data_IF_693960592028
#
_entry.id   IF_693960592028
#
_cell.length_a   1.000
_cell.length_b   1.000
_cell.length_c   1.000
_cell.angle_alpha   90.00
_cell.angle_beta   90.00
_cell.angle_gamma   90.00
#
_symmetry.space_group_name_H-M   'P 1'
#
loop_
_entity.id
_entity.type
_entity.pdbx_description
1 polymer ?
#
# COMPACT_ATOMS: atom_id res chain seq x y z
N UNK A 1 -9.54 -9.10 1.90
CA UNK A 1 -9.56 -8.00 2.77
C UNK A 1 -10.79 -8.68 4.19
N UNK A 2 -10.15 -8.50 4.84
CA UNK A 2 -11.11 -8.78 6.71
C UNK A 2 -11.77 -7.85 7.15
N UNK A 3 -12.54 -7.68 8.24
CA UNK A 3 -13.14 -7.22 9.01
C UNK A 3 -12.21 -5.98 9.81
N UNK A 4 -11.16 -5.82 10.05
CA UNK A 4 -9.82 -5.33 10.49
C UNK A 4 -9.09 -4.65 8.99
N UNK A 5 -9.28 -4.67 8.06
CA UNK A 5 -8.41 -4.40 6.93
C UNK A 5 -7.57 -4.97 6.57
N UNK A 6 -6.93 -6.31 7.11
CA UNK A 6 -5.87 -7.14 6.85
C UNK A 6 -6.07 -8.20 5.48
N UNK A 7 -5.34 -8.66 4.78
CA UNK A 7 -4.97 -9.48 3.90
C UNK A 7 -4.96 -10.92 4.16
N UNK A 8 -5.75 -11.90 4.78
CA UNK A 8 -4.98 -13.03 5.14
C UNK A 8 -4.53 -13.48 4.70
N UNK A 9 -4.58 -13.96 2.99
CA UNK A 9 -4.22 -14.31 2.20
C UNK A 9 -2.65 -14.40 1.93
N UNK A 10 -2.31 -13.15 2.10
CA UNK A 10 -1.18 -12.32 2.29
C UNK A 10 -0.13 -12.48 3.32
N UNK A 11 -0.68 -12.40 4.17
CA UNK A 11 -0.47 -12.76 6.05
C UNK A 11 -0.06 -14.23 6.19
N UNK A 12 -0.58 -15.09 5.61
CA UNK A 12 -0.40 -16.43 5.55
C UNK A 12 0.98 -16.86 4.60
N UNK A 13 1.57 -16.31 3.79
CA UNK A 13 2.48 -16.41 2.89
C UNK A 13 3.99 -15.84 3.38
N UNK A 14 5.12 -16.53 2.87
CA UNK A 14 6.67 -15.83 3.33
C UNK A 14 6.94 -14.79 3.14
N UNK A 15 6.19 -13.63 2.52
CA UNK A 15 6.33 -12.33 2.36
C UNK A 15 5.75 -11.65 3.12
N UNK A 16 4.88 -12.09 4.29
CA UNK A 16 3.61 -11.51 4.33
C UNK A 16 3.74 -9.56 4.72
N UNK A 17 4.81 -8.88 5.15
CA UNK A 17 4.60 -7.71 4.95
C UNK A 17 5.01 -7.01 3.55
N UNK A 18 5.56 -7.68 2.55
CA UNK A 18 5.87 -7.09 1.05
C UNK A 18 4.68 -7.23 0.48
N UNK A 19 4.02 -8.73 0.44
CA UNK A 19 3.18 -8.95 -0.07
C UNK A 19 1.22 -8.25 0.24
N UNK A 20 1.25 -7.93 1.62
CA UNK A 20 0.25 -6.84 2.12
C UNK A 20 1.02 -5.53 1.39
N UNK A 21 2.04 -4.93 1.32
CA UNK A 21 2.21 -3.66 0.81
C UNK A 21 2.13 -3.78 -1.08
N UNK A 22 2.34 -4.68 -1.55
CA UNK A 22 1.93 -4.96 -3.18
C UNK A 22 0.57 -4.97 -3.13
N UNK A 23 -0.18 -6.35 -2.78
CA UNK A 23 -2.03 -6.12 -2.73
C UNK A 23 -2.24 -4.54 -2.36
N UNK A 24 -1.92 -3.80 -1.84
CA UNK A 24 -2.21 -2.41 -1.61
C UNK A 24 -2.14 -1.66 -2.34
N UNK A 25 -0.80 -1.68 -2.63
CA UNK A 25 -0.48 -0.34 -4.07
C UNK A 25 -1.09 -0.70 -5.38
N UNK A 26 -1.44 -2.35 -5.78
CA UNK A 26 -2.25 -2.44 -6.93
C UNK A 26 -3.68 -2.25 -6.42
N UNK A 27 -4.07 -2.41 -5.73
CA UNK A 27 -5.69 -1.92 -5.23
C UNK A 27 -5.84 -0.31 -5.34
N UNK A 28 -4.97 0.41 -4.44
CA UNK A 28 -5.16 1.88 -4.45
C UNK A 28 -4.93 2.26 -6.23
N UNK A 29 -4.21 1.97 -6.94
CA UNK A 29 -3.84 1.96 -8.15
C UNK A 29 -4.83 2.04 -8.76
N UNK A 30 -5.48 0.96 -8.86
CA UNK A 30 -6.85 0.51 -9.20
C UNK A 30 -7.79 1.93 -9.05
N UNK A 31 -7.94 2.10 -7.58
CA UNK A 31 -8.58 3.07 -7.48
C UNK A 31 -8.59 4.13 -7.91
N UNK A 32 -7.23 4.53 -8.04
CA UNK A 32 -6.83 6.20 -8.40
C UNK A 32 -7.27 6.24 -10.04
N UNK A 33 -6.97 4.71 -11.05
CA UNK A 33 -6.80 5.13 -12.19
C UNK A 33 -8.35 4.59 -12.80
N UNK A 34 -9.46 3.94 -12.17
CA UNK A 34 -10.59 3.41 -12.65
C UNK A 34 -11.55 4.11 -12.16
N UNK A 35 -11.55 4.77 -10.74
CA UNK A 35 -12.53 5.86 -10.45
C UNK A 35 -13.34 6.63 -11.79
N UNK A 36 -14.31 6.88 -11.63
CA UNK A 36 -14.98 8.02 -12.54
C UNK A 36 -15.86 9.16 -11.65
N UNK A 37 -16.91 9.88 -12.25
CA UNK A 37 -17.38 10.64 -10.68
C UNK A 37 -18.96 9.93 -10.79
N UNK A 38 -19.01 8.84 -11.54
CA UNK A 38 -20.43 8.38 -11.44
C UNK A 38 -20.26 6.72 -10.66
N UNK A 39 -18.62 6.35 -10.56
CA UNK A 39 -18.28 5.32 -9.83
C UNK A 39 -17.20 5.11 -9.44
N UNK A 40 -17.05 5.57 -7.91
CA UNK A 40 -15.74 5.68 -7.07
C UNK A 40 -15.12 4.65 -6.41
N UNK A 41 -14.41 3.89 -7.19
CA UNK A 41 -13.94 3.12 -6.19
C UNK A 41 -13.41 3.31 -4.98
N UNK A 42 -12.75 4.51 -4.97
CA UNK A 42 -12.44 5.02 -3.39
C UNK A 42 -13.90 4.46 -2.28
N UNK A 43 -14.84 4.40 -2.47
CA UNK A 43 -16.08 4.51 -1.70
C UNK A 43 -16.50 3.35 -2.01
N UNK A 44 -16.39 1.85 -3.03
CA UNK A 44 -16.85 0.82 -3.13
C UNK A 44 -16.44 -0.40 -2.09
N UNK A 45 -17.68 -0.62 -1.34
CA UNK A 45 -17.33 -1.67 -0.11
C UNK A 45 -17.67 -3.04 -0.59
N UNK A 46 -17.13 -3.77 -0.01
CA UNK A 46 -17.04 -5.34 -0.33
C UNK A 46 -18.24 -5.96 0.56
N UNK A 47 -18.33 -6.84 0.51
CA UNK A 47 -19.67 -7.26 0.81
C UNK A 47 -20.15 -7.80 2.52
N UNK A 48 -18.61 -7.56 3.03
CA UNK A 48 -18.35 -7.22 4.45
C UNK A 48 -18.09 -5.82 5.42
N UNK A 49 -18.73 -5.18 3.97
CA UNK A 49 -18.84 -3.31 4.37
C UNK A 49 -17.14 -2.91 5.03
N UNK A 50 -16.42 -3.01 3.86
CA UNK A 50 -14.78 -2.89 3.94
C UNK A 50 -14.87 -2.30 2.90
N UNK A 51 -13.61 -1.37 2.22
CA UNK A 51 -13.45 -1.00 1.32
C UNK A 51 -11.87 -0.46 1.75
N UNK A 52 -11.32 0.06 0.92
CA UNK A 52 -9.62 0.64 0.65
C UNK A 52 -9.27 1.01 1.66
N UNK A 53 -9.67 2.13 2.14
CA UNK A 53 -9.52 2.78 3.18
C UNK A 53 -9.18 1.89 4.69
N UNK A 54 -9.73 0.51 5.16
CA UNK A 54 -9.31 -0.05 6.16
C UNK A 54 -7.89 -0.79 5.56
N UNK A 55 -8.07 -1.22 4.63
CA UNK A 55 -6.42 -1.79 4.08
C UNK A 55 -5.26 -0.28 4.42
N UNK A 56 -5.91 0.38 4.17
CA UNK A 56 -4.45 1.67 4.52
C UNK A 56 -4.94 1.94 5.97
N UNK A 57 -5.70 2.02 6.61
CA UNK A 57 -5.58 2.05 8.09
C UNK A 57 -5.04 0.61 8.88
N UNK A 58 -5.39 -0.34 8.12
CA UNK A 58 -4.73 -1.62 9.09
C UNK A 58 -3.05 -1.46 8.32
N UNK A 59 -2.76 -0.81 7.54
CA UNK A 59 -0.77 -1.62 6.88
C UNK A 59 -0.25 0.01 7.35
N UNK A 60 -0.75 1.63 6.99
CA UNK A 60 -0.20 2.21 7.52
C UNK A 60 0.54 2.44 8.62
N UNK A 61 0.35 2.40 10.08
CA UNK A 61 0.98 2.04 11.27
C UNK A 61 2.42 1.37 10.86
N UNK A 62 2.42 0.55 10.55
CA UNK A 62 3.51 -0.54 9.76
C UNK A 62 4.13 0.02 8.81
N UNK A 63 3.91 0.91 8.17
CA UNK A 63 5.01 1.41 7.22
C UNK A 63 5.66 2.96 7.93
N UNK A 64 4.97 3.10 8.85
CA UNK A 64 5.48 4.33 9.57
C UNK A 64 6.47 3.80 11.05
N UNK A 65 6.41 2.84 11.67
CA UNK A 65 7.12 2.00 12.39
C UNK A 65 7.03 0.71 12.30
N UNK A 66 8.24 0.25 11.17
CA UNK A 66 8.05 -1.23 10.96
C UNK A 66 8.56 -1.74 12.14
N UNK A 67 8.78 -1.75 13.40
CA UNK A 67 9.39 -2.70 14.29
C UNK A 67 8.03 -2.98 15.23
N UNK A 68 6.70 -2.16 14.85
CA UNK A 68 5.50 -2.58 15.45
C UNK A 68 5.07 -3.85 14.55
N UNK A 69 5.60 -4.02 13.53
CA UNK A 69 4.80 -5.04 12.36
C UNK A 69 4.75 -6.95 13.72
N UNK A 70 3.21 -7.42 13.30
CA UNK A 70 2.94 -8.02 14.56
C UNK A 70 3.06 -9.73 14.02
N UNK A 71 3.25 -9.52 12.42
CA UNK A 71 3.42 -10.87 12.06
C UNK A 71 4.73 -11.22 11.83
N UNK A 72 5.15 -12.50 11.17
CA UNK A 72 6.40 -12.93 10.98
C UNK A 72 7.20 -11.79 9.90
N UNK A 73 8.54 -12.06 10.07
CA UNK A 73 9.24 -11.04 9.15
C UNK A 73 9.08 -11.54 7.81
N UNK A 74 9.26 -10.73 6.54
CA UNK A 74 9.80 -11.29 5.40
C UNK A 74 10.54 -12.33 5.54
N UNK A 75 10.79 -13.53 4.47
CA UNK A 75 12.13 -14.46 4.71
C UNK A 75 13.24 -13.99 3.90
N UNK A 76 12.96 -12.97 2.85
CA UNK A 76 13.68 -12.02 2.38
C UNK A 76 13.42 -10.61 2.08
N UNK A 77 13.89 -9.53 1.68
CA UNK A 77 13.70 -8.47 1.51
C UNK A 77 13.19 -7.52 2.58
N UNK A 78 13.16 -8.14 3.65
CA UNK A 78 12.44 -7.08 4.89
C UNK A 78 12.54 -6.23 5.42
N UNK A 79 14.28 -5.71 5.51
CA UNK A 79 14.73 -4.28 5.34
C UNK A 79 14.73 -3.46 3.85
N UNK A 80 14.02 -3.78 3.47
CA UNK A 80 14.09 -2.93 1.44
C UNK A 80 12.88 -2.38 1.93
N UNK A 81 12.11 -2.64 2.47
CA UNK A 81 10.86 -2.07 3.10
C UNK A 81 10.56 -1.19 4.14
N UNK A 82 9.49 -0.35 3.92
CA UNK A 82 8.72 0.40 2.54
C UNK A 82 9.28 0.48 1.92
N UNK A 83 9.20 0.75 0.42
CA UNK A 83 9.56 1.47 -0.18
C UNK A 83 8.51 2.65 -0.95
N UNK A 84 9.45 3.49 -1.87
CA UNK A 84 8.27 4.58 -2.58
C UNK A 84 7.58 3.81 -3.39
N UNK A 85 6.01 3.61 -3.35
CA UNK A 85 5.16 3.05 -4.40
C UNK A 85 4.06 3.94 -4.33
N UNK A 86 3.08 3.79 -6.35
CA UNK A 86 2.28 4.73 -5.84
C UNK A 86 1.35 4.83 -4.95
N UNK A 87 0.59 3.82 -4.50
CA UNK A 87 -0.41 3.94 -3.05
C UNK A 87 -0.08 5.02 -2.43
N UNK A 88 1.56 5.22 -1.61
CA UNK A 88 1.20 6.66 -1.14
C UNK A 88 0.78 8.13 -1.47
N UNK A 89 1.20 8.53 -2.03
CA UNK A 89 0.98 9.40 -3.23
C UNK A 89 -0.14 9.62 -3.90
N UNK A 90 -0.82 8.31 -4.30
CA UNK A 90 -2.04 8.36 -4.90
C UNK A 90 -3.46 8.68 -3.54
N UNK A 91 -3.17 7.55 -2.38
CA UNK A 91 -3.82 7.85 -1.14
C UNK A 91 -3.97 8.82 -0.61
N UNK A 92 -2.66 9.03 -0.33
CA UNK A 92 -2.49 10.50 0.21
C UNK A 92 -3.07 11.68 -0.19
N UNK A 93 -3.38 12.07 -1.65
CA UNK A 93 -3.77 12.88 -2.07
C UNK A 93 -5.15 13.01 -2.55
N UNK A 94 -5.74 11.73 -2.99
CA UNK A 94 -7.19 11.62 -2.92
C UNK A 94 -7.99 11.72 -1.46
N UNK A 95 -7.09 11.27 -0.70
CA UNK A 95 -7.94 11.04 0.73
C UNK A 95 -7.25 12.06 1.91
N UNK A 96 -6.57 12.92 1.21
CA UNK A 96 -5.89 14.31 2.33
C UNK A 96 -4.78 13.48 3.73
N UNK A 97 -4.33 12.33 3.41
CA UNK A 97 -3.67 11.29 3.99
C UNK A 97 -2.51 11.98 3.99
N UNK A 98 -1.65 13.15 4.98
CA UNK A 98 -0.56 13.75 4.87
C UNK A 98 0.50 12.94 4.96
N UNK A 99 -0.03 11.84 6.18
CA UNK A 99 1.13 11.02 6.47
C UNK A 99 1.68 9.89 5.64
N UNK A 100 0.90 9.71 4.56
CA UNK A 100 1.63 8.96 3.40
C UNK A 100 2.36 9.73 2.36
N UNK A 101 1.71 10.86 2.33
CA UNK A 101 2.29 11.94 1.58
C UNK A 101 3.48 12.52 2.20
N UNK A 102 4.07 12.20 2.98
CA UNK A 102 5.57 12.94 3.50
C UNK A 102 6.32 11.44 3.77
N UNK A 103 5.59 9.52 3.71
CA UNK A 103 6.13 8.80 4.29
C UNK A 103 6.42 8.74 2.41
N UNK A 104 6.26 8.99 1.16
CA UNK A 104 6.04 8.95 0.04
C UNK A 104 7.47 9.76 -0.26
N UNK A 105 7.54 11.04 0.35
CA UNK A 105 8.82 12.04 -0.33
C UNK A 105 10.27 11.34 0.84
N UNK A 106 9.94 10.87 2.05
CA UNK A 106 10.77 10.65 3.32
C UNK A 106 12.08 9.47 2.79
N UNK A 107 11.11 8.82 1.63
CA UNK A 107 11.58 7.30 1.00
C UNK A 107 12.51 7.47 -0.24
N UNK A 108 13.81 6.32 -0.04
CA UNK A 108 14.52 6.85 -1.60
C UNK A 108 13.72 6.99 -2.57
N UNK A 109 14.19 7.82 -3.76
CA UNK A 109 13.43 7.53 -5.15
C UNK A 109 13.41 6.36 -5.94
N UNK A 110 14.47 5.94 -5.49
CA UNK A 110 14.52 4.41 -5.83
C UNK A 110 15.38 3.21 -4.80
N UNK A 111 15.29 2.46 -4.78
CA UNK A 111 15.28 1.17 -3.99
C UNK A 111 16.90 0.73 -4.73
N UNK A 112 17.72 0.26 -3.84
CA UNK A 112 19.00 -0.78 -4.68
C UNK A 112 18.69 -1.83 -4.42
N UNK A 113 17.61 -2.56 -4.24
CA UNK A 113 17.18 -3.77 -3.93
C UNK A 113 16.38 -4.28 -5.68
N UNK A 114 17.04 -5.45 -6.40
CA UNK A 114 16.11 -5.73 -7.58
C UNK A 114 14.95 -6.07 -7.58
N UNK A 115 14.88 -7.13 -6.44
CA UNK A 115 12.77 -7.42 -6.06
C UNK A 115 12.38 -6.30 -5.67
N UNK A 116 12.60 -5.24 -5.03
CA UNK A 116 12.07 -3.80 -4.90
C UNK A 116 10.85 -3.37 -6.12
N UNK A 117 12.26 -3.20 -6.78
CA UNK A 117 12.40 -2.67 -8.03
C UNK A 117 11.21 -3.05 -9.21
N UNK A 118 11.58 -4.52 -9.05
CA UNK A 118 10.51 -5.39 -10.15
C UNK A 118 8.78 -4.83 -9.40
N UNK A 119 8.83 -4.55 -8.05
CA UNK A 119 7.37 -5.01 -7.83
C UNK A 119 6.57 -3.53 -7.77
N UNK A 120 7.94 -3.05 -7.89
CA UNK A 120 7.45 -1.37 -8.16
C UNK A 120 6.17 -1.08 -9.65
N UNK A 121 4.85 -0.92 -9.18
CA UNK A 121 4.24 -0.84 -10.37
C UNK A 121 4.18 0.04 -11.46
N UNK A 122 3.95 1.42 -10.96
CA UNK A 122 4.35 2.60 -11.30
C UNK A 122 5.68 3.46 -10.58
N UNK A 123 6.80 3.94 -11.51
CA UNK A 123 7.89 4.80 -10.77
C UNK A 123 7.89 6.06 -10.90
N UNK A 124 6.62 6.81 -11.46
CA UNK A 124 6.49 8.71 -11.37
C UNK A 124 5.17 8.47 -11.19
N UNK A 125 4.60 8.35 -9.87
CA UNK A 125 3.19 8.09 -9.82
C UNK A 125 2.42 9.55 -9.51
N UNK A 126 3.88 10.65 -9.69
CA UNK A 126 3.46 12.69 -9.64
C UNK A 126 2.80 12.76 -11.57
N UNK A 127 3.34 11.76 -12.02
CA UNK A 127 2.96 11.75 -13.50
C UNK A 127 1.04 11.61 -13.82
N UNK A 128 0.73 11.07 -12.73
CA UNK A 128 -0.73 10.67 -13.12
C UNK A 128 -1.71 11.10 -11.54
N UNK A 129 -1.05 12.09 -11.36
CA UNK A 129 -2.00 12.90 -10.41
C UNK A 129 -2.89 13.60 -11.35
#
# INVERSE_FOLDING_TARGET
MTADGSFPLELARTKPYNYSIFVLDNMVTLCHLLSTPDDNLWEYKLPNGTCIQDGLDFLTPYLLDKESWPYPKDVSHFDSFPARASFQLFAGCTLEREELVDLYKNLPLESEDEEVRRNIGIRMPDLWL
#
